data_IF_559456262013
#
_entry.id   IF_559456262013
#
_cell.length_a   1.000
_cell.length_b   1.000
_cell.length_c   1.000
_cell.angle_alpha   90.00
_cell.angle_beta   90.00
_cell.angle_gamma   90.00
#
_symmetry.space_group_name_H-M   'P 1'
#
loop_
_entity.id
_entity.type
_entity.pdbx_description
1 polymer ?
#
# COMPACT_ATOMS: atom_id res chain seq x y z
N UNK A 1 22.34 28.87 -8.96
CA UNK A 1 21.92 28.42 -7.61
C UNK A 1 20.32 27.95 -7.77
N UNK A 2 19.92 27.26 -8.96
CA UNK A 2 18.47 27.31 -9.24
C UNK A 2 18.04 25.97 -9.52
N UNK A 3 18.41 24.75 -9.43
CA UNK A 3 18.47 23.51 -9.53
C UNK A 3 17.83 23.06 -8.31
N UNK A 4 18.64 23.26 -7.38
CA UNK A 4 18.38 22.56 -5.84
C UNK A 4 16.87 22.71 -5.15
N UNK A 5 16.89 23.48 -5.39
CA UNK A 5 14.84 24.43 -4.82
C UNK A 5 13.78 23.20 -5.42
N UNK A 6 14.07 22.91 -7.19
CA UNK A 6 12.91 22.34 -7.36
C UNK A 6 12.77 20.35 -6.92
N UNK A 7 14.12 19.91 -6.53
CA UNK A 7 14.33 18.56 -6.09
C UNK A 7 13.70 18.75 -4.31
N UNK A 8 14.31 19.74 -3.86
CA UNK A 8 13.55 19.56 -2.29
C UNK A 8 11.98 20.07 -2.50
N UNK A 9 11.42 20.97 -3.29
CA UNK A 9 10.16 21.01 -3.14
C UNK A 9 9.32 19.53 -3.68
N UNK A 10 9.73 18.72 -4.47
CA UNK A 10 9.01 17.42 -5.16
C UNK A 10 9.67 16.66 -4.31
N UNK A 11 10.43 16.46 -2.98
CA UNK A 11 10.86 15.35 -2.39
C UNK A 11 10.52 15.60 -0.48
N UNK A 12 10.09 16.68 -0.44
CA UNK A 12 10.03 17.24 1.20
C UNK A 12 9.31 16.24 2.32
N UNK A 13 8.37 15.37 1.52
CA UNK A 13 7.80 14.38 2.33
C UNK A 13 8.70 13.28 3.04
N UNK A 14 9.76 13.33 2.50
CA UNK A 14 11.34 12.09 2.99
C UNK A 14 12.05 12.59 3.90
N UNK A 15 11.63 13.64 4.45
CA UNK A 15 12.32 14.45 5.48
C UNK A 15 10.73 14.69 6.25
N UNK A 16 9.99 14.63 6.14
CA UNK A 16 8.72 15.59 7.10
C UNK A 16 7.98 14.30 7.74
N UNK A 17 8.31 12.70 6.74
CA UNK A 17 8.05 11.59 7.68
C UNK A 17 8.52 10.96 8.46
N UNK A 18 9.83 11.22 8.29
CA UNK A 18 10.73 10.43 9.74
C UNK A 18 10.77 11.48 10.55
N UNK A 19 10.68 13.08 10.32
CA UNK A 19 10.51 13.74 11.81
C UNK A 19 9.56 13.74 12.25
N UNK A 20 8.29 13.38 11.62
CA UNK A 20 7.04 13.74 12.49
C UNK A 20 7.11 12.01 13.64
N UNK A 21 7.48 10.99 12.82
CA UNK A 21 7.70 9.57 13.32
C UNK A 21 8.69 10.22 14.62
N UNK A 22 9.94 10.66 14.64
CA UNK A 22 11.12 10.81 15.65
C UNK A 22 10.48 11.59 16.58
N UNK A 23 9.88 12.46 16.25
CA UNK A 23 8.82 13.57 17.42
C UNK A 23 8.16 12.56 18.00
N UNK A 24 6.65 11.64 17.52
CA UNK A 24 6.00 10.75 17.87
C UNK A 24 6.78 9.73 18.79
N UNK A 25 7.50 9.04 18.45
CA UNK A 25 8.60 8.04 18.94
C UNK A 25 9.02 8.47 20.41
N UNK A 26 9.53 10.07 20.47
CA UNK A 26 9.94 10.42 21.35
C UNK A 26 9.25 11.29 22.88
N UNK A 27 8.06 11.77 22.09
CA UNK A 27 7.20 11.76 23.33
C UNK A 27 6.41 10.26 23.95
N UNK A 28 6.11 9.11 22.99
CA UNK A 28 5.88 7.90 23.75
C UNK A 28 6.87 7.36 24.67
N UNK A 29 8.11 7.48 24.44
CA UNK A 29 9.00 7.21 25.08
C UNK A 29 9.46 7.66 26.55
N UNK A 30 9.01 9.26 26.59
CA UNK A 30 8.95 9.82 27.39
C UNK A 30 8.04 9.94 28.23
N UNK A 31 6.86 9.60 27.91
CA UNK A 31 5.28 8.98 28.39
C UNK A 31 5.05 8.32 29.04
N UNK A 32 5.72 7.44 28.93
CA UNK A 32 5.37 5.69 29.47
C UNK A 32 5.05 5.70 31.09
N UNK A 33 4.47 4.68 31.07
CA UNK A 33 3.25 5.10 32.37
C UNK A 33 2.33 5.74 32.52
N UNK A 34 2.55 6.94 31.76
CA UNK A 34 1.18 8.16 31.69
C UNK A 34 0.74 8.46 30.66
N UNK A 35 0.34 7.43 29.68
CA UNK A 35 -0.35 7.76 28.19
C UNK A 35 -1.68 8.08 28.59
N UNK A 36 -1.75 9.00 28.32
CA UNK A 36 -3.29 9.40 28.37
C UNK A 36 -4.14 9.52 27.20
N UNK A 37 -5.43 9.11 27.09
CA UNK A 37 -6.24 9.14 25.86
C UNK A 37 -5.81 10.34 24.86
N UNK A 38 -5.79 11.10 25.49
CA UNK A 38 -5.29 12.76 24.44
C UNK A 38 -4.04 12.12 23.59
N UNK A 39 -3.20 12.27 24.49
CA UNK A 39 -1.70 11.51 23.71
C UNK A 39 -2.13 10.39 22.76
N UNK A 40 -2.71 9.49 23.21
CA UNK A 40 -2.87 8.08 22.49
C UNK A 40 -3.58 8.81 21.11
N UNK A 41 -4.70 9.67 21.23
CA UNK A 41 -4.92 10.24 19.87
C UNK A 41 -4.42 10.89 19.27
N UNK A 42 -3.32 12.07 19.54
CA UNK A 42 -2.42 12.68 19.12
C UNK A 42 -1.14 11.75 18.12
N UNK A 43 -0.93 10.94 18.72
CA UNK A 43 -0.02 9.73 18.03
C UNK A 43 -0.69 9.30 17.27
N UNK A 44 -1.85 8.52 17.30
CA UNK A 44 -2.94 8.00 16.13
C UNK A 44 -2.95 8.85 14.91
N UNK A 45 -3.18 10.11 15.46
CA UNK A 45 -3.62 11.48 14.13
C UNK A 45 -2.65 11.53 13.22
N UNK A 46 -1.53 11.69 14.15
CA UNK A 46 0.11 11.93 13.55
C UNK A 46 0.44 10.86 12.87
N UNK A 47 0.18 9.60 12.72
CA UNK A 47 1.06 8.62 12.24
C UNK A 47 -0.13 8.08 11.34
N UNK A 48 -1.32 8.06 11.43
CA UNK A 48 -2.20 7.10 11.10
C UNK A 48 -3.42 8.47 9.96
N UNK A 49 -2.84 10.26 10.63
CA UNK A 49 -3.77 10.56 9.43
C UNK A 49 -3.32 11.83 8.73
N UNK A 50 -2.24 12.47 9.33
CA UNK A 50 -1.21 13.58 9.00
C UNK A 50 -0.47 12.97 8.18
N UNK A 51 0.64 12.02 8.48
CA UNK A 51 1.56 11.21 7.31
C UNK A 51 0.59 11.04 5.91
N UNK A 52 -0.10 10.35 5.96
CA UNK A 52 -0.55 9.85 4.97
C UNK A 52 -1.49 11.31 4.42
N UNK A 53 -2.29 12.33 4.78
CA UNK A 53 -2.59 13.32 4.38
C UNK A 53 -1.13 14.37 3.62
N UNK A 54 -0.12 14.15 4.25
CA UNK A 54 1.36 15.11 3.70
C UNK A 54 1.59 14.17 2.52
N UNK A 55 1.62 12.84 2.48
CA UNK A 55 1.85 12.02 1.26
C UNK A 55 1.08 12.51 0.29
N UNK A 56 -0.37 12.75 0.75
CA UNK A 56 -1.73 12.79 -0.49
C UNK A 56 -1.19 14.02 -0.80
N UNK A 57 -0.85 15.57 -0.56
CA UNK A 57 -0.64 16.49 -0.70
C UNK A 57 0.56 16.88 -1.42
N UNK A 58 1.37 16.17 -1.44
CA UNK A 58 2.86 16.11 -1.68
C UNK A 58 2.61 15.32 -3.34
N UNK A 59 2.09 14.66 -3.41
CA UNK A 59 1.70 13.23 -4.58
C UNK A 59 0.65 13.64 -5.54
N UNK A 60 -0.09 14.11 -5.37
CA UNK A 60 -1.55 14.04 -5.85
C UNK A 60 -1.97 14.73 -7.13
N UNK A 61 -1.13 15.24 -7.60
CA UNK A 61 -1.07 15.67 -9.22
C UNK A 61 -0.09 14.45 -10.26
N UNK A 62 0.71 13.81 -9.04
CA UNK A 62 1.91 12.86 -10.02
C UNK A 62 1.01 11.42 -10.43
N UNK A 63 0.63 10.84 -9.59
CA UNK A 63 -0.30 9.58 -9.08
C UNK A 63 -1.97 9.85 -9.71
N UNK A 64 -2.00 8.31 -10.21
CA UNK A 64 -2.96 8.00 -11.06
C UNK A 64 -3.55 7.20 -9.61
N UNK A 65 -3.34 6.70 -8.83
CA UNK A 65 -4.17 5.02 -7.75
C UNK A 65 -3.51 6.08 -6.11
N UNK A 66 -2.80 7.12 -5.71
CA UNK A 66 -2.38 7.75 -4.93
C UNK A 66 -3.37 7.34 -3.41
N UNK A 67 -4.64 7.40 -3.82
CA UNK A 67 -5.63 6.82 -3.11
C UNK A 67 -5.41 5.44 -2.34
N UNK A 68 -4.84 4.75 -2.82
CA UNK A 68 -4.63 2.90 -2.72
C UNK A 68 -3.21 3.17 -1.47
N UNK A 69 -1.99 4.31 -2.59
CA UNK A 69 -0.92 4.41 -1.45
C UNK A 69 -1.43 5.45 0.04
N UNK A 70 -2.12 6.21 0.06
CA UNK A 70 -2.60 7.22 1.21
C UNK A 70 -3.42 5.63 2.64
N UNK A 71 -4.14 4.81 1.67
CA UNK A 71 -4.43 3.94 2.97
C UNK A 71 -3.70 3.35 2.98
N UNK A 72 -2.45 2.72 2.14
CA UNK A 72 -1.81 1.75 3.20
C UNK A 72 -0.68 2.37 3.86
N UNK A 73 -0.64 3.85 3.66
CA UNK A 73 0.20 4.66 4.58
C UNK A 73 -0.50 4.72 5.83
N UNK A 74 -1.89 5.04 5.92
CA UNK A 74 -2.60 4.99 7.17
C UNK A 74 -2.34 3.37 7.63
N UNK A 75 -2.68 2.35 7.23
CA UNK A 75 -2.74 1.64 7.28
C UNK A 75 -1.48 0.76 8.75
N UNK A 76 -0.58 1.51 8.06
CA UNK A 76 0.98 1.75 8.52
C UNK A 76 1.28 2.52 9.58
N UNK A 77 0.43 3.21 9.52
CA UNK A 77 0.55 4.36 10.79
C UNK A 77 -0.17 4.28 11.91
N UNK A 78 -1.36 2.98 11.38
CA UNK A 78 -2.26 2.47 12.74
C UNK A 78 -1.22 1.36 13.32
N UNK A 79 -0.77 0.58 12.35
CA UNK A 79 0.66 -0.37 12.88
C UNK A 79 1.60 0.38 13.85
N UNK A 80 2.33 1.04 13.35
CA UNK A 80 3.39 2.18 14.33
C UNK A 80 2.78 2.43 15.44
N UNK A 81 1.59 2.89 15.59
CA UNK A 81 1.07 3.29 16.82
C UNK A 81 0.87 2.17 17.50
N UNK A 82 0.21 1.36 17.37
CA UNK A 82 0.23 0.04 18.16
C UNK A 82 1.29 -0.56 18.49
N UNK A 83 2.68 -0.26 17.96
CA UNK A 83 4.08 -1.15 18.30
C UNK A 83 4.65 0.18 19.46
N UNK A 84 4.39 1.43 19.45
CA UNK A 84 4.78 2.79 20.40
C UNK A 84 4.21 2.67 21.58
N UNK A 85 2.68 2.23 21.62
CA UNK A 85 2.30 2.42 22.92
C UNK A 85 2.18 1.01 23.08
N UNK A 86 2.43 0.63 25.11
CA UNK A 86 2.16 -0.41 25.63
C UNK A 86 0.56 -0.98 25.26
N UNK A 87 0.44 -2.17 25.56
CA UNK A 87 -0.36 -3.10 25.35
C UNK A 87 -1.46 -2.44 26.54
N UNK A 88 -1.12 -2.54 27.52
CA UNK A 88 -1.66 -1.79 28.85
C UNK A 88 -2.40 -0.43 28.98
N UNK A 89 -1.83 0.44 28.13
CA UNK A 89 -2.41 1.62 28.10
C UNK A 89 -3.04 2.39 26.76
N UNK A 90 -3.51 0.73 25.67
CA UNK A 90 -4.23 1.01 24.16
C UNK A 90 -5.68 1.38 24.60
N UNK A 91 -6.44 2.37 24.57
CA UNK A 91 -7.52 2.43 24.86
C UNK A 91 -8.29 2.62 24.01
N UNK A 92 -8.28 3.85 22.56
CA UNK A 92 -8.83 3.91 21.50
C UNK A 92 -8.10 3.44 20.46
N UNK A 93 -6.32 2.51 20.55
CA UNK A 93 -5.93 2.12 19.74
C UNK A 93 -6.32 0.69 19.30
N UNK A 94 -6.49 -0.29 19.78
CA UNK A 94 -7.85 -1.16 19.92
C UNK A 94 -8.85 -1.43 19.55
N UNK A 95 -9.76 -0.08 19.44
CA UNK A 95 -10.90 -0.25 18.45
C UNK A 95 -10.04 0.05 17.40
N UNK A 96 -9.52 0.96 17.07
CA UNK A 96 -8.96 1.15 15.47
C UNK A 96 -8.06 0.18 14.84
N UNK A 97 -7.89 -0.96 15.54
CA UNK A 97 -7.24 -1.42 14.84
C UNK A 97 -7.49 -2.56 13.99
N UNK A 98 -8.96 -2.95 14.11
CA UNK A 98 -10.00 -3.44 12.88
C UNK A 98 -10.04 -2.95 11.74
N UNK A 99 -9.48 -1.70 11.31
CA UNK A 99 -9.56 -0.25 10.61
C UNK A 99 -8.49 -1.03 9.43
N UNK A 100 -7.57 -1.34 10.46
CA UNK A 100 -6.15 -1.56 9.05
C UNK A 100 -6.40 -2.90 8.27
N UNK A 101 -7.19 -3.94 9.12
CA UNK A 101 -6.92 -5.29 8.64
C UNK A 101 -8.46 -4.64 7.56
N UNK A 102 -9.31 -4.15 8.00
CA UNK A 102 -10.24 -3.69 6.51
C UNK A 102 -9.70 -2.97 5.48
N UNK A 103 -8.61 -2.11 5.80
CA UNK A 103 -7.68 -1.60 4.63
C UNK A 103 -6.94 -1.96 3.89
N UNK A 104 -6.18 -3.31 4.63
CA UNK A 104 -5.38 -4.18 3.84
C UNK A 104 -6.11 -5.18 3.11
N UNK A 105 -7.37 -5.55 3.70
CA UNK A 105 -8.56 -6.27 2.36
C UNK A 105 -8.45 -5.45 1.46
N UNK A 106 -8.76 -4.25 1.35
CA UNK A 106 -9.69 -3.37 0.30
C UNK A 106 -7.99 -3.61 -0.99
N UNK A 107 -6.61 -3.27 -0.12
CA UNK A 107 -5.24 -3.34 -0.96
C UNK A 107 -5.41 -4.67 -1.51
N UNK A 108 -5.50 -5.67 -0.76
CA UNK A 108 -5.35 -6.76 -1.52
C UNK A 108 -6.67 -7.34 -2.85
N UNK A 109 -7.91 -6.66 -2.87
CA UNK A 109 -8.81 -6.91 -3.53
C UNK A 109 -8.77 -6.23 -4.74
N UNK A 110 -7.98 -4.75 -4.41
CA UNK A 110 -7.39 -4.07 -5.87
C UNK A 110 -6.12 -4.67 -6.69
N UNK A 111 -5.52 -5.63 -5.35
CA UNK A 111 -4.14 -6.30 -6.53
C UNK A 111 -4.58 -7.36 -7.40
N UNK A 112 -5.68 -7.96 -6.70
CA UNK A 112 -6.32 -9.34 -7.17
C UNK A 112 -6.89 -9.37 -8.34
N UNK A 113 -7.77 -7.87 -8.26
CA UNK A 113 -7.95 -7.33 -9.56
C UNK A 113 -7.44 -6.78 -10.67
N UNK A 114 -6.17 -6.52 -10.42
CA UNK A 114 -5.15 -6.65 -11.53
C UNK A 114 -4.49 -7.60 -12.13
N UNK A 115 -4.59 -8.34 -10.65
CA UNK A 115 -4.11 -9.84 -11.79
C UNK A 115 -4.86 -10.51 -12.22
N UNK A 116 -6.17 -10.24 -12.14
CA UNK A 116 -7.61 -11.29 -13.21
C UNK A 116 -7.59 -10.43 -13.68
N UNK A 117 -7.26 -8.77 -13.77
CA UNK A 117 -7.38 -8.21 -15.46
C UNK A 117 -6.46 -8.98 -16.90
N UNK A 118 -4.98 -9.22 -16.32
CA UNK A 118 -3.82 -9.88 -16.66
C UNK A 118 -4.51 -10.87 -17.16
N UNK A 119 -4.98 -12.08 -16.50
CA UNK A 119 -5.05 -13.42 -16.61
C UNK A 119 -6.29 -13.36 -17.62
N UNK A 120 -7.64 -12.42 -17.66
CA UNK A 120 -8.55 -12.81 -18.39
C UNK A 120 -8.12 -12.21 -20.05
N UNK A 121 -6.66 -11.28 -20.37
CA UNK A 121 -6.13 -10.50 -21.28
C UNK A 121 -5.53 -12.17 -21.95
N UNK A 122 -4.52 -12.33 -21.16
CA UNK A 122 -3.72 -13.73 -21.72
C UNK A 122 -4.94 -15.07 -21.68
N UNK A 123 -6.37 -15.46 -21.40
CA UNK A 123 -6.93 -16.57 -21.83
C UNK A 123 -8.25 -15.99 -22.70
N UNK A 124 -8.25 -14.60 -23.25
CA UNK A 124 -8.99 -14.03 -24.67
C UNK A 124 -8.05 -14.30 -25.62
N UNK A 125 -6.97 -14.98 -25.67
CA UNK A 125 -5.55 -14.85 -26.89
C UNK A 125 -4.66 -13.94 -26.77
N UNK A 126 -4.78 -13.12 -25.82
CA UNK A 126 -3.60 -11.90 -25.85
C UNK A 126 -2.12 -12.60 -25.51
N UNK A 127 -1.10 -11.65 -26.32
CA UNK A 127 -0.07 -11.72 -25.87
C UNK A 127 -0.07 -11.16 -24.24
N UNK A 128 1.93 -12.13 -24.30
CA UNK A 128 2.40 -11.31 -22.77
C UNK A 128 2.73 -10.21 -23.24
N UNK A 129 3.38 -9.33 -24.05
CA UNK A 129 3.53 -8.32 -24.30
C UNK A 129 2.44 -7.16 -24.58
N UNK A 130 1.18 -7.43 -25.02
CA UNK A 130 0.12 -7.01 -24.72
C UNK A 130 -0.72 -7.06 -23.40
N UNK A 131 -0.42 -7.77 -22.53
CA UNK A 131 -0.87 -7.88 -21.20
C UNK A 131 -0.50 -7.43 -20.35
N UNK A 132 1.32 -6.74 -20.77
CA UNK A 132 1.82 -6.28 -19.87
C UNK A 132 1.99 -4.54 -20.17
N UNK A 133 1.64 -4.40 -21.57
CA UNK A 133 1.06 -2.78 -21.96
C UNK A 133 -0.13 -2.55 -20.92
N UNK A 134 -0.83 -3.08 -20.92
CA UNK A 134 -2.31 -3.20 -20.59
C UNK A 134 -2.64 -2.63 -18.91
N UNK A 135 -1.00 -3.55 -18.39
CA UNK A 135 -0.58 -2.99 -16.92
C UNK A 135 -0.79 -1.69 -16.00
N UNK A 136 -1.17 -1.47 -15.18
CA UNK A 136 -1.32 -0.48 -14.27
C UNK A 136 0.01 -0.02 -14.18
N UNK A 137 0.55 1.82 -14.55
CA UNK A 137 1.85 2.33 -14.93
C UNK A 137 2.95 1.97 -13.81
N UNK A 138 1.94 1.77 -12.25
CA UNK A 138 2.28 1.58 -10.81
C UNK A 138 2.81 0.30 -10.89
N UNK A 139 2.65 -0.54 -11.29
CA UNK A 139 3.18 -2.11 -11.39
C UNK A 139 4.47 -2.00 -11.90
N UNK A 140 6.11 -2.55 -11.43
CA UNK A 140 6.85 -3.20 -12.11
C UNK A 140 6.87 -3.41 -13.19
N UNK A 141 7.20 -3.60 -14.44
CA UNK A 141 7.09 -4.09 -15.91
C UNK A 141 7.62 -5.86 -15.46
N UNK A 142 8.91 -6.28 -14.98
CA UNK A 142 9.35 -7.45 -14.67
C UNK A 142 8.43 -8.10 -13.90
N UNK A 143 7.05 -7.67 -12.81
CA UNK A 143 6.47 -8.02 -12.17
C UNK A 143 5.12 -8.75 -12.81
N UNK A 144 4.61 -7.59 -14.02
CA UNK A 144 3.54 -7.48 -15.15
C UNK A 144 3.90 -9.03 -15.90
N UNK A 145 4.67 -9.54 -16.40
CA UNK A 145 5.58 -10.74 -17.51
C UNK A 145 5.84 -11.50 -16.29
N UNK A 146 6.35 -11.23 -15.07
CA UNK A 146 6.11 -12.56 -14.27
C UNK A 146 4.87 -13.29 -14.58
N UNK A 147 3.72 -12.41 -13.46
CA UNK A 147 2.41 -12.69 -13.65
C UNK A 147 1.43 -13.02 -15.13
N UNK A 148 1.76 -12.69 -16.07
CA UNK A 148 1.65 -12.76 -17.75
C UNK A 148 2.03 -14.19 -17.99
N UNK A 149 3.56 -14.45 -17.52
CA UNK A 149 4.14 -15.96 -18.19
C UNK A 149 3.28 -16.86 -17.03
N UNK A 150 3.03 -16.80 -16.14
CA UNK A 150 2.18 -17.91 -15.07
C UNK A 150 1.06 -17.74 -15.70
N UNK A 151 0.64 -16.55 -16.01
CA UNK A 151 -1.14 -17.25 -16.40
C UNK A 151 -1.23 -18.14 -17.96
N UNK A 152 0.09 -17.53 -18.58
CA UNK A 152 0.18 -18.33 -19.75
C UNK A 152 0.48 -19.89 -19.75
N UNK A 153 1.47 -19.83 -18.48
CA UNK A 153 1.30 -21.54 -18.11
C UNK A 153 0.01 -22.03 -17.85
N UNK A 154 -0.34 -21.47 -17.22
CA UNK A 154 -1.90 -22.15 -16.53
C UNK A 154 -3.15 -22.11 -17.89
N UNK A 155 -3.03 -21.28 -18.56
CA UNK A 155 -3.28 -21.44 -20.01
C UNK A 155 -3.05 -22.58 -20.98
N UNK A 156 -2.27 -22.94 -21.04
CA UNK A 156 -1.66 -23.86 -21.64
C UNK A 156 -2.50 -25.46 -20.81
N UNK A 157 -1.57 -25.40 -19.27
CA UNK A 157 -1.97 -26.25 -18.76
C UNK A 157 -3.14 -27.06 -18.91
N UNK A 158 -4.15 -26.31 -19.07
CA UNK A 158 -5.57 -26.31 -18.99
C UNK A 158 -5.86 -26.74 -20.47
N UNK A 159 -5.61 -26.10 -21.34
CA UNK A 159 -5.64 -26.46 -22.64
C UNK A 159 -5.81 -27.90 -22.80
N UNK A 160 -4.41 -28.31 -22.84
CA UNK A 160 -3.89 -29.31 -22.89
C UNK A 160 -4.95 -30.45 -21.56
N UNK A 161 -5.36 -29.81 -20.94
CA UNK A 161 -6.20 -30.92 -19.84
C UNK A 161 -7.73 -31.51 -20.68
N UNK A 162 -8.42 -30.09 -20.82
CA UNK A 162 -9.48 -30.24 -21.68
C UNK A 162 -9.06 -31.06 -23.39
N UNK A 163 -8.20 -30.68 -23.60
CA UNK A 163 -7.32 -31.96 -24.82
C UNK A 163 -7.55 -33.20 -24.66
N UNK A 164 -7.28 -33.57 -23.56
CA UNK A 164 -6.80 -34.70 -22.68
C UNK A 164 -8.18 -35.59 -22.31
N UNK A 165 -9.50 -34.41 -21.72
CA UNK A 165 -10.57 -34.98 -21.48
C UNK A 165 -11.60 -34.94 -22.37
N UNK A 166 -11.56 -34.38 -23.60
CA UNK A 166 -12.33 -34.65 -24.89
C UNK A 166 -11.53 -35.85 -25.82
N UNK A 167 -10.65 -36.31 -25.26
CA UNK A 167 -10.38 -37.51 -26.59
C UNK A 167 -10.31 -38.64 -25.65
N UNK A 168 -11.02 -39.07 -24.66
CA UNK A 168 -11.75 -39.91 -23.28
C UNK A 168 -12.93 -40.07 -23.46
#
# INVERSE_FOLDING_TARGET
VTMTTHRLRSHWFFWAAPLVFAVDAGVSFFARGQMDRLLEAGLLFDLAVLVPALYWLAYRQRQQRIGARVLALACVGIWLALQLVPEAERDLLNHVEPLRYAGIAVLVALELAVMAAIYRAIFKGGTVEDAVAQAPSDLPAWVARLIAWEARLWQRAWSALRRFTRRR
#
